data_IF_026379100197
#
_entry.id   IF_026379100197
#
_cell.length_a   1.000
_cell.length_b   1.000
_cell.length_c   1.000
_cell.angle_alpha   90.00
_cell.angle_beta   90.00
_cell.angle_gamma   90.00
#
_symmetry.space_group_name_H-M   'P 1'
#
loop_
_entity.id
_entity.type
_entity.pdbx_description
1 polymer ?
#
# COMPACT_ATOMS: atom_id res chain seq x y z
N UNK A 1 -12.10 -24.00 28.40
CA UNK A 1 -12.18 -22.42 27.30
C UNK A 1 -10.60 -21.40 27.60
N UNK A 2 -10.60 -21.28 29.07
CA UNK A 2 -9.03 -20.79 28.97
C UNK A 2 -7.70 -21.17 28.89
N UNK A 3 -7.41 -21.40 27.93
CA UNK A 3 -6.30 -21.77 27.17
C UNK A 3 -5.91 -23.27 27.37
N UNK A 4 -4.20 -23.39 26.70
CA UNK A 4 -3.74 -24.05 27.51
C UNK A 4 -3.31 -25.21 25.87
N UNK A 5 -4.17 -25.44 25.10
CA UNK A 5 -4.14 -26.46 24.43
C UNK A 5 -2.66 -25.63 23.25
N UNK A 6 -2.00 -27.08 23.08
CA UNK A 6 -0.70 -26.88 21.68
C UNK A 6 -1.22 -27.45 20.59
N UNK A 7 -2.60 -27.70 20.33
CA UNK A 7 -3.31 -28.33 18.96
C UNK A 7 -2.80 -29.32 18.82
N UNK A 8 -2.73 -30.20 19.76
CA UNK A 8 -2.51 -31.89 19.88
C UNK A 8 -3.77 -32.69 20.27
N UNK A 9 -4.70 -31.85 20.96
CA UNK A 9 -5.60 -32.25 21.16
C UNK A 9 -7.09 -32.77 20.84
N UNK A 10 -7.96 -33.75 20.64
CA UNK A 10 -8.32 -34.52 19.81
C UNK A 10 -9.71 -33.41 19.24
N UNK A 11 -10.06 -32.16 19.44
CA UNK A 11 -10.63 -31.09 18.60
C UNK A 11 -10.02 -30.33 17.77
N UNK A 12 -8.70 -30.06 18.22
CA UNK A 12 -7.81 -29.58 17.12
C UNK A 12 -7.57 -30.46 15.88
N UNK A 13 -7.33 -32.01 16.31
CA UNK A 13 -6.93 -32.82 15.03
C UNK A 13 -7.71 -33.04 14.30
N UNK A 14 -8.90 -33.09 14.80
CA UNK A 14 -10.15 -33.60 13.99
C UNK A 14 -10.65 -32.33 12.84
N UNK A 15 -9.96 -30.82 13.05
CA UNK A 15 -9.99 -29.51 12.66
C UNK A 15 -8.88 -30.24 11.17
N UNK A 16 -7.68 -30.27 11.83
CA UNK A 16 -6.80 -30.59 10.94
C UNK A 16 -7.25 -31.55 9.89
N UNK A 17 -8.12 -32.64 10.33
CA UNK A 17 -8.51 -33.98 9.28
C UNK A 17 -8.97 -32.94 8.44
N UNK A 18 -9.65 -32.78 8.58
CA UNK A 18 -11.10 -31.55 8.19
C UNK A 18 -10.36 -30.97 6.51
N UNK A 19 -9.29 -30.32 7.31
CA UNK A 19 -8.50 -29.31 6.11
C UNK A 19 -7.71 -30.72 5.46
N UNK A 20 -7.31 -31.45 5.55
CA UNK A 20 -6.38 -32.19 4.81
C UNK A 20 -7.18 -33.13 3.70
N UNK A 21 -8.36 -33.05 4.07
CA UNK A 21 -9.93 -33.45 3.46
C UNK A 21 -10.17 -33.02 2.45
N UNK A 22 -9.57 -31.53 2.53
CA UNK A 22 -10.01 -30.20 1.33
C UNK A 22 -11.15 -29.58 1.94
N UNK A 23 -11.65 -29.93 2.97
CA UNK A 23 -12.81 -29.35 3.87
C UNK A 23 -12.05 -27.73 4.55
N UNK A 24 -12.49 -26.63 4.13
CA UNK A 24 -12.05 -25.35 4.62
C UNK A 24 -13.03 -25.28 5.93
N UNK A 25 -12.17 -24.66 7.17
CA UNK A 25 -12.48 -24.73 8.29
C UNK A 25 -12.24 -23.53 8.72
N UNK A 26 -13.69 -22.70 9.32
CA UNK A 26 -13.37 -21.38 10.43
C UNK A 26 -13.62 -22.18 11.92
N UNK A 27 -13.14 -21.66 12.49
CA UNK A 27 -13.28 -21.76 13.97
C UNK A 27 -13.03 -20.39 14.76
N UNK A 28 -13.48 -20.11 16.15
CA UNK A 28 -13.62 -19.02 16.80
C UNK A 28 -12.83 -19.36 17.80
N UNK A 29 -11.79 -18.23 17.79
CA UNK A 29 -10.72 -18.16 19.09
C UNK A 29 -11.05 -18.37 20.31
N UNK A 30 -12.25 -18.23 20.92
CA UNK A 30 -12.66 -18.09 21.91
C UNK A 30 -12.64 -16.62 22.99
N UNK A 31 -13.60 -16.67 24.05
CA UNK A 31 -13.96 -15.77 24.90
C UNK A 31 -13.16 -15.94 26.20
N UNK A 32 -11.85 -15.85 26.06
CA UNK A 32 -11.29 -15.96 27.41
C UNK A 32 -9.99 -14.45 27.47
N UNK A 33 -10.35 -13.89 26.48
CA UNK A 33 -9.31 -12.80 26.85
C UNK A 33 -9.68 -11.30 27.74
N UNK A 34 -8.47 -10.85 27.74
CA UNK A 34 -7.29 -10.45 27.36
C UNK A 34 -6.17 -11.20 28.09
N UNK A 35 -6.93 -11.97 29.36
CA UNK A 35 -5.68 -12.97 29.89
C UNK A 35 -5.47 -14.07 29.80
N UNK A 36 -6.19 -14.81 29.10
CA UNK A 36 -5.99 -16.48 28.42
C UNK A 36 -4.50 -16.66 28.47
N UNK A 37 -4.61 -18.36 28.47
CA UNK A 37 -2.99 -19.08 28.26
C UNK A 37 -3.49 -19.58 26.89
N UNK A 38 -3.14 -18.71 25.99
CA UNK A 38 -2.81 -18.87 24.35
C UNK A 38 -4.82 -19.39 24.24
N UNK A 39 -4.78 -20.33 23.13
CA UNK A 39 -5.59 -20.77 22.77
C UNK A 39 -6.59 -22.22 23.30
N UNK A 40 -8.04 -22.68 23.38
CA UNK A 40 -8.07 -23.51 24.00
C UNK A 40 -8.86 -24.61 22.94
N UNK A 41 -8.78 -25.84 22.85
CA UNK A 41 -9.81 -26.78 22.00
C UNK A 41 -9.25 -26.42 20.58
N UNK A 42 -10.28 -26.29 19.90
CA UNK A 42 -10.65 -25.93 18.13
C UNK A 42 -9.56 -24.74 18.13
N UNK A 43 -9.63 -24.06 18.81
CA UNK A 43 -8.76 -22.54 18.37
C UNK A 43 -7.49 -22.89 18.07
N UNK A 44 -7.02 -23.77 18.61
CA UNK A 44 -5.44 -24.06 18.59
C UNK A 44 -5.03 -24.95 17.52
N UNK A 45 -5.79 -25.83 16.91
CA UNK A 45 -5.64 -26.35 15.39
C UNK A 45 -4.69 -25.54 14.22
N UNK A 46 -3.68 -26.41 14.06
CA UNK A 46 -2.48 -25.82 13.39
C UNK A 46 -3.03 -25.31 12.02
N UNK A 47 -4.34 -25.93 11.60
CA UNK A 47 -4.15 -25.36 10.06
C UNK A 47 -5.31 -25.07 9.82
N UNK A 48 -6.61 -24.74 10.59
CA UNK A 48 -7.88 -24.29 10.63
C UNK A 48 -7.51 -22.49 10.67
N UNK A 49 -8.76 -21.87 9.72
CA UNK A 49 -8.93 -20.18 10.28
C UNK A 49 -9.46 -20.12 11.84
N UNK A 50 -8.69 -19.65 12.54
CA UNK A 50 -9.16 -19.44 13.81
C UNK A 50 -9.27 -17.85 13.74
N UNK A 51 -10.26 -17.48 14.21
CA UNK A 51 -11.14 -16.34 14.57
C UNK A 51 -11.46 -15.02 15.52
N UNK A 52 -10.45 -14.23 15.68
CA UNK A 52 -10.45 -13.12 16.73
C UNK A 52 -11.85 -12.32 16.74
N UNK A 53 -12.38 -11.75 17.49
CA UNK A 53 -13.19 -10.69 17.77
C UNK A 53 -12.89 -9.37 17.63
N UNK A 54 -13.47 -8.90 16.86
CA UNK A 54 -13.20 -7.17 16.75
C UNK A 54 -14.53 -6.22 17.21
N UNK A 55 -13.86 -5.41 18.09
CA UNK A 55 -15.64 -4.41 18.24
C UNK A 55 -15.52 -3.17 17.50
N UNK A 56 -16.30 -3.31 16.33
CA UNK A 56 -16.33 -2.15 15.27
C UNK A 56 -17.06 -1.31 15.49
N UNK A 57 -17.84 -0.74 17.05
CA UNK A 57 -18.12 0.03 17.68
C UNK A 57 -19.67 0.47 16.99
N UNK A 58 -19.62 -0.16 16.17
CA UNK A 58 -20.96 -0.34 15.45
C UNK A 58 -20.97 1.30 14.30
N UNK A 59 -19.75 1.45 13.64
CA UNK A 59 -19.41 3.05 13.06
C UNK A 59 -18.98 2.03 11.46
N UNK A 60 -19.27 3.18 10.61
CA UNK A 60 -18.10 2.88 9.22
C UNK A 60 -16.76 3.43 8.84
N UNK A 61 -16.29 3.68 9.88
CA UNK A 61 -15.04 4.03 10.16
C UNK A 61 -14.16 2.91 10.82
N UNK A 62 -13.28 2.68 10.41
CA UNK A 62 -12.26 1.23 10.88
C UNK A 62 -11.50 1.30 11.67
N UNK A 63 -10.73 3.12 11.35
CA UNK A 63 -9.64 3.00 12.17
C UNK A 63 -9.96 3.53 13.54
N UNK A 64 -11.58 3.25 14.48
CA UNK A 64 -11.81 3.30 15.67
C UNK A 64 -11.64 1.75 16.05
N UNK A 65 -11.88 1.08 15.13
CA UNK A 65 -12.39 -0.78 15.59
C UNK A 65 -11.04 -1.33 16.42
N UNK A 66 -12.00 -2.01 17.38
CA UNK A 66 -10.65 -2.33 18.21
C UNK A 66 -10.98 -3.84 18.42
N UNK A 67 -9.92 -3.97 19.31
CA UNK A 67 -9.89 -6.15 19.84
C UNK A 67 -10.98 -5.75 21.26
N UNK A 68 -11.96 -7.02 20.65
CA UNK A 68 -12.62 -7.27 21.26
C UNK A 68 -12.39 -7.55 23.18
N UNK A 69 -12.59 -7.10 23.77
CA UNK A 69 -11.81 -7.05 25.44
C UNK A 69 -12.10 -8.98 25.57
N UNK A 70 -12.60 -9.51 25.41
CA UNK A 70 -12.98 -11.49 25.86
C UNK A 70 -12.67 -11.85 24.48
N UNK A 71 -12.07 -11.53 23.06
CA UNK A 71 -11.24 -12.68 22.33
C UNK A 71 -10.05 -12.81 23.09
N UNK A 72 -9.93 -14.29 22.93
CA UNK A 72 -8.86 -14.83 22.88
C UNK A 72 -7.72 -14.52 22.68
N UNK A 73 -6.71 -14.52 22.88
CA UNK A 73 -5.53 -14.06 22.37
C UNK A 73 -4.19 -15.32 22.32
N UNK A 74 -3.30 -14.97 21.38
CA UNK A 74 -2.27 -15.41 20.75
C UNK A 74 -0.75 -15.79 21.93
N UNK A 75 0.06 -16.44 21.37
CA UNK A 75 0.00 -17.88 20.75
C UNK A 75 -0.66 -18.90 21.03
N UNK A 76 -0.81 -19.62 20.57
CA UNK A 76 -1.54 -21.29 21.45
C UNK A 76 -0.21 -21.35 21.81
N UNK A 77 -0.31 -22.63 22.50
CA UNK A 77 0.99 -23.77 23.33
C UNK A 77 1.78 -24.04 21.98
N UNK A 78 2.82 -23.84 22.34
CA UNK A 78 4.12 -24.46 21.10
C UNK A 78 3.69 -26.36 21.74
N UNK A 79 3.57 -27.03 20.64
CA UNK A 79 3.86 -27.92 20.48
C UNK A 79 5.03 -29.36 20.54
N UNK A 80 6.53 -28.50 20.18
CA UNK A 80 7.68 -29.18 20.21
C UNK A 80 7.88 -29.84 18.41
N UNK A 81 6.94 -29.28 17.96
CA UNK A 81 6.96 -29.75 16.47
C UNK A 81 8.10 -29.18 15.70
N UNK A 82 8.80 -27.67 16.23
CA UNK A 82 10.08 -27.19 15.36
C UNK A 82 9.17 -25.84 14.42
N UNK A 83 8.09 -26.15 14.31
CA UNK A 83 7.28 -24.87 13.40
C UNK A 83 6.61 -24.01 14.09
N UNK A 84 7.25 -23.15 14.77
CA UNK A 84 6.64 -21.73 15.14
C UNK A 84 5.79 -20.89 14.69
N UNK A 85 5.52 -21.34 13.65
CA UNK A 85 4.41 -20.44 12.52
C UNK A 85 3.12 -20.79 12.59
N UNK A 86 2.72 -22.06 12.95
CA UNK A 86 1.22 -23.16 13.62
C UNK A 86 0.79 -22.57 14.98
N UNK A 87 1.47 -21.96 15.24
CA UNK A 87 1.56 -21.08 17.04
C UNK A 87 0.53 -19.95 16.60
N UNK A 88 0.83 -19.08 15.85
CA UNK A 88 0.44 -18.23 15.76
C UNK A 88 -1.02 -18.06 15.44
N UNK A 89 -1.86 -17.71 16.39
CA UNK A 89 -3.44 -17.77 16.68
C UNK A 89 -4.06 -16.43 16.98
N UNK A 90 -4.99 -16.11 16.38
CA UNK A 90 -5.91 -16.26 15.97
C UNK A 90 -5.13 -16.27 14.27
N UNK A 91 -5.19 -17.09 13.35
CA UNK A 91 -4.86 -16.52 11.78
C UNK A 91 -5.61 -14.76 11.41
N UNK A 92 -6.63 -14.58 11.86
CA UNK A 92 -7.32 -13.33 11.30
C UNK A 92 -8.49 -12.86 12.39
N UNK A 93 -9.25 -11.56 12.33
CA UNK A 93 -9.96 -11.20 13.52
C UNK A 93 -11.18 -10.58 12.17
N UNK A 94 -12.19 -10.37 13.06
CA UNK A 94 -13.53 -10.01 12.44
C UNK A 94 -14.80 -9.53 13.25
N UNK A 95 -15.53 -8.34 12.98
CA UNK A 95 -16.63 -7.75 13.55
C UNK A 95 -17.02 -8.94 14.43
N UNK A 96 -17.21 -8.97 15.77
CA UNK A 96 -17.70 -10.20 16.64
C UNK A 96 -18.46 -9.31 17.93
N UNK A 97 -18.41 -8.01 18.33
CA UNK A 97 -19.34 -7.18 18.78
C UNK A 97 -20.64 -6.83 18.53
N UNK A 98 -21.52 -6.84 19.00
CA UNK A 98 -22.85 -6.20 18.90
C UNK A 98 -23.56 -6.14 17.54
N UNK A 99 -23.36 -7.77 17.25
CA UNK A 99 -23.81 -8.39 15.64
C UNK A 99 -25.21 -8.72 15.87
N UNK A 100 -25.97 -8.26 14.95
CA UNK A 100 -27.90 -8.38 14.73
C UNK A 100 -27.56 -10.13 13.70
N UNK A 101 -28.43 -10.92 14.71
CA UNK A 101 -28.24 -12.07 13.89
C UNK A 101 -29.85 -12.74 14.05
N UNK A 102 -30.02 -13.70 13.17
CA UNK A 102 -31.26 -14.47 12.45
C UNK A 102 -31.34 -15.07 13.94
N UNK A 103 -33.13 -15.18 14.27
CA UNK A 103 -33.24 -15.42 15.56
C UNK A 103 -33.46 -16.57 15.33
N UNK A 104 -33.41 -17.54 15.77
CA UNK A 104 -33.54 -19.11 15.85
C UNK A 104 -34.76 -19.04 16.83
N UNK A 105 -35.72 -20.11 16.75
CA UNK A 105 -37.04 -20.23 17.58
C UNK A 105 -36.86 -20.87 18.94
N UNK A 106 -35.76 -20.65 19.43
CA UNK A 106 -35.96 -21.54 20.91
C UNK A 106 -35.32 -20.48 22.11
N UNK A 107 -35.40 -19.34 21.45
CA UNK A 107 -34.22 -18.27 22.38
C UNK A 107 -35.48 -17.32 22.64
N UNK A 108 -35.96 -16.99 22.19
CA UNK A 108 -37.75 -16.12 22.77
C UNK A 108 -38.68 -17.01 22.72
N UNK A 109 -39.35 -16.67 23.95
CA UNK A 109 -40.85 -17.19 24.28
C UNK A 109 -42.35 -16.82 23.41
N UNK A 110 -41.85 -16.48 22.02
CA UNK A 110 -42.85 -15.62 21.59
C UNK A 110 -42.97 -16.55 20.05
N UNK A 111 -41.97 -16.94 19.71
CA UNK A 111 -41.49 -17.91 18.40
C UNK A 111 -42.17 -19.29 18.10
N UNK A 112 -42.71 -19.45 17.12
CA UNK A 112 -43.85 -20.90 16.98
C UNK A 112 -42.70 -21.96 16.41
N UNK A 113 -42.17 -22.92 17.03
CA UNK A 113 -41.39 -23.76 16.88
C UNK A 113 -42.17 -25.34 17.61
N UNK A 114 -43.36 -25.79 17.31
CA UNK A 114 -44.72 -26.86 17.17
C UNK A 114 -43.48 -27.84 16.33
N UNK A 115 -43.46 -29.34 16.74
CA UNK A 115 -42.82 -29.98 16.25
C UNK A 115 -43.60 -29.96 14.49
N UNK A 116 -43.14 -29.91 13.29
CA UNK A 116 -43.63 -29.55 12.36
C UNK A 116 -44.29 -28.53 11.89
N UNK A 117 -43.44 -27.10 12.21
CA UNK A 117 -44.30 -25.71 12.18
C UNK A 117 -43.00 -25.22 11.69
N UNK A 118 -43.08 -23.95 11.09
CA UNK A 118 -42.35 -23.16 10.03
C UNK A 118 -41.56 -21.87 11.24
N UNK A 119 -40.51 -21.47 10.49
CA UNK A 119 -39.66 -20.73 11.23
C UNK A 119 -39.55 -19.20 10.10
N UNK A 120 -40.29 -19.38 8.85
CA UNK A 120 -40.01 -18.08 8.44
C UNK A 120 -40.77 -16.77 8.47
N UNK A 121 -41.41 -17.04 9.72
CA UNK A 121 -41.94 -15.79 10.56
C UNK A 121 -40.96 -14.94 11.84
N UNK A 122 -39.67 -15.46 11.69
CA UNK A 122 -39.12 -15.15 12.81
C UNK A 122 -38.07 -14.03 12.36
N UNK A 123 -37.59 -13.54 13.30
CA UNK A 123 -36.82 -12.38 13.11
C UNK A 123 -35.62 -12.13 13.00
N UNK A 124 -34.94 -11.33 13.85
CA UNK A 124 -33.58 -10.82 14.24
C UNK A 124 -33.68 -10.77 15.61
N UNK A 125 -32.52 -11.48 16.76
CA UNK A 125 -32.76 -11.41 17.88
C UNK A 125 -32.08 -10.17 17.99
N UNK A 126 -31.87 -9.63 19.60
CA UNK A 126 -31.09 -8.56 20.13
C UNK A 126 -29.72 -8.79 19.62
N UNK A 127 -28.71 -7.60 19.80
CA UNK A 127 -27.10 -7.71 19.83
C UNK A 127 -26.23 -8.91 20.31
N UNK A 128 -25.88 -9.57 19.73
CA UNK A 128 -25.12 -10.83 20.44
C UNK A 128 -23.36 -9.90 20.24
N UNK A 129 -22.47 -10.73 21.15
CA UNK A 129 -20.98 -10.42 21.14
C UNK A 129 -20.32 -11.62 21.69
N UNK A 130 -19.27 -12.04 20.78
CA UNK A 130 -18.01 -13.20 20.82
C UNK A 130 -17.63 -13.81 19.83
N UNK A 131 -16.59 -14.46 20.10
CA UNK A 131 -15.72 -15.06 18.54
C UNK A 131 -16.54 -15.73 17.62
N UNK A 132 -17.51 -16.73 18.72
CA UNK A 132 -18.51 -17.45 17.87
C UNK A 132 -19.67 -16.53 16.73
N UNK A 133 -19.17 -14.89 16.69
CA UNK A 133 -20.06 -14.17 15.74
C UNK A 133 -19.54 -13.54 14.64
N UNK A 134 -18.08 -13.07 14.83
CA UNK A 134 -16.79 -13.05 13.91
C UNK A 134 -16.59 -14.61 12.85
N UNK A 135 -16.35 -15.82 13.95
CA UNK A 135 -16.12 -16.79 12.98
C UNK A 135 -17.04 -17.25 11.68
N UNK A 136 -18.53 -17.32 11.89
CA UNK A 136 -19.36 -17.19 10.65
C UNK A 136 -19.04 -16.19 9.81
N UNK A 137 -19.12 -14.72 10.30
CA UNK A 137 -18.40 -14.29 9.16
C UNK A 137 -17.53 -14.24 8.45
N UNK A 138 -16.24 -14.37 8.78
CA UNK A 138 -14.96 -15.52 7.91
C UNK A 138 -15.77 -16.59 7.21
N UNK A 139 -16.56 -17.50 8.11
CA UNK A 139 -17.03 -18.41 7.23
C UNK A 139 -17.79 -18.12 5.71
N UNK A 140 -18.36 -16.67 5.57
CA UNK A 140 -19.65 -16.20 4.56
C UNK A 140 -18.14 -15.73 3.77
N UNK A 141 -16.93 -15.20 3.92
CA UNK A 141 -16.10 -14.71 3.08
C UNK A 141 -15.57 -16.20 2.75
N UNK A 142 -15.43 -17.16 3.25
CA UNK A 142 -14.71 -18.11 2.60
C UNK A 142 -15.32 -18.83 1.86
N UNK A 143 -16.93 -18.72 1.45
CA UNK A 143 -18.03 -19.01 0.85
C UNK A 143 -17.89 -18.13 -0.78
N UNK A 144 -17.97 -17.15 -0.33
CA UNK A 144 -17.19 -15.89 -1.52
C UNK A 144 -16.34 -16.00 -2.38
N UNK A 145 -15.38 -16.47 -1.74
CA UNK A 145 -13.97 -17.18 -2.26
C UNK A 145 -13.94 -18.08 -3.16
N UNK A 146 -14.96 -19.33 -2.40
CA UNK A 146 -15.06 -20.76 -3.17
C UNK A 146 -16.37 -20.52 -4.25
N UNK A 147 -16.84 -19.74 -3.94
CA UNK A 147 -18.04 -19.10 -5.41
C UNK A 147 -16.91 -18.58 -6.44
N UNK A 148 -16.45 -17.85 -6.26
CA UNK A 148 -15.63 -16.95 -7.25
C UNK A 148 -14.59 -17.82 -7.67
N UNK A 149 -14.08 -18.89 -6.86
CA UNK A 149 -13.15 -20.09 -7.16
C UNK A 149 -12.92 -21.04 -6.87
N UNK A 150 -14.08 -22.08 -7.20
CA UNK A 150 -14.23 -23.33 -6.74
C UNK A 150 -13.29 -24.92 -6.68
N UNK A 151 -12.16 -23.93 -6.87
CA UNK A 151 -10.73 -24.96 -6.99
C UNK A 151 -9.87 -24.75 -6.24
N UNK A 152 -9.95 -23.78 -5.23
CA UNK A 152 -9.17 -22.98 -4.11
C UNK A 152 -8.49 -24.24 -3.15
N UNK A 153 -7.67 -24.47 -2.85
CA UNK A 153 -7.46 -25.64 -1.47
C UNK A 153 -7.57 -25.06 -0.20
N UNK A 154 -7.80 -25.43 0.92
CA UNK A 154 -8.23 -24.54 1.96
C UNK A 154 -6.74 -24.04 2.51
N UNK A 155 -5.32 -24.70 1.39
CA UNK A 155 -4.26 -23.92 2.25
C UNK A 155 -4.03 -22.47 1.68
N UNK A 156 -4.46 -22.24 0.08
CA UNK A 156 -4.90 -21.27 -0.43
C UNK A 156 -5.97 -20.38 -0.17
N UNK A 157 -7.50 -20.88 0.63
CA UNK A 157 -8.12 -19.92 1.07
C UNK A 157 -7.46 -19.29 2.51
N UNK A 158 -6.93 -19.99 3.06
CA UNK A 158 -6.00 -19.66 4.46
C UNK A 158 -4.80 -18.49 4.32
N UNK A 159 -4.39 -18.76 3.18
CA UNK A 159 -3.11 -17.74 2.82
C UNK A 159 -3.76 -16.44 2.03
N UNK A 160 -4.88 -16.86 1.50
CA UNK A 160 -5.29 -15.52 1.01
C UNK A 160 -6.01 -14.52 2.03
N UNK A 161 -6.71 -15.21 2.61
CA UNK A 161 -7.53 -14.43 3.86
C UNK A 161 -6.10 -13.54 4.43
N UNK A 162 -4.81 -14.27 4.91
CA UNK A 162 -3.89 -13.75 5.23
C UNK A 162 -3.02 -12.57 5.00
N UNK A 163 -2.77 -13.09 3.60
CA UNK A 163 -2.30 -11.59 2.71
C UNK A 163 -3.42 -10.61 2.55
N UNK A 164 -4.56 -10.83 2.15
CA UNK A 164 -4.89 -9.33 1.78
C UNK A 164 -5.95 -8.78 3.50
N UNK A 165 -5.72 -9.58 4.47
CA UNK A 165 -6.19 -8.78 5.73
C UNK A 165 -5.68 -7.69 5.97
N UNK A 166 -6.56 -6.52 6.58
CA UNK A 166 -6.42 -5.10 6.54
C UNK A 166 -5.45 -5.36 8.11
N UNK A 167 -3.91 -4.97 8.21
CA UNK A 167 -3.15 -4.84 8.92
C UNK A 167 -3.05 -4.22 10.15
N UNK A 168 -3.36 -4.60 11.44
CA UNK A 168 -3.49 -3.92 12.58
C UNK A 168 -2.86 -4.20 13.76
N UNK A 169 -2.56 -3.14 14.89
CA UNK A 169 -1.54 -3.70 15.82
C UNK A 169 -0.15 -3.64 15.21
N UNK A 170 0.89 -3.44 16.37
CA UNK A 170 2.14 -3.97 16.13
C UNK A 170 2.30 -5.33 15.75
N UNK A 171 3.52 -6.41 15.54
CA UNK A 171 3.79 -7.72 15.48
C UNK A 171 4.30 -8.32 16.74
N UNK A 172 3.45 -9.30 17.49
CA UNK A 172 3.39 -9.16 18.44
C UNK A 172 4.74 -10.72 18.34
N UNK A 173 5.40 -11.37 17.60
CA UNK A 173 6.26 -12.13 17.14
C UNK A 173 7.24 -11.93 15.92
N UNK A 174 7.55 -10.70 16.11
CA UNK A 174 8.41 -10.33 14.53
C UNK A 174 9.55 -11.52 14.19
N UNK A 175 9.88 -11.76 15.02
CA UNK A 175 10.92 -13.02 14.72
C UNK A 175 10.52 -14.16 13.99
N UNK A 176 9.41 -14.42 14.07
CA UNK A 176 8.59 -15.84 13.65
C UNK A 176 7.78 -15.41 12.29
N UNK A 177 6.98 -14.09 12.26
CA UNK A 177 6.25 -13.38 11.31
C UNK A 177 6.37 -12.12 11.61
N UNK A 178 6.74 -11.16 10.61
CA UNK A 178 6.80 -9.24 10.82
C UNK A 178 5.20 -8.82 10.83
N UNK A 179 4.06 -9.85 10.48
CA UNK A 179 2.72 -9.14 10.37
C UNK A 179 2.01 -9.53 11.54
N UNK A 180 1.94 -10.50 11.98
CA UNK A 180 1.09 -11.33 13.09
C UNK A 180 1.37 -10.82 13.95
N UNK A 181 0.41 -10.32 14.60
CA UNK A 181 -0.39 -9.71 15.78
C UNK A 181 -1.52 -10.14 16.70
N UNK A 182 -0.73 -10.85 17.73
CA UNK A 182 -1.61 -11.65 19.24
C UNK A 182 -3.20 -11.25 19.10
N UNK A 183 -3.80 -10.04 18.64
CA UNK A 183 -4.74 -9.87 18.62
C UNK A 183 -5.76 -9.92 18.00
N UNK A 184 -4.90 -9.59 16.83
CA UNK A 184 -5.57 -9.22 14.95
C UNK A 184 -5.47 -10.59 14.39
N UNK A 185 -4.27 -11.36 14.77
CA UNK A 185 -3.76 -12.25 13.85
C UNK A 185 -2.73 -11.52 13.00
N UNK A 186 -2.91 -12.17 11.27
CA UNK A 186 -2.49 -11.12 10.18
C UNK A 186 -3.19 -9.62 9.72
N UNK A 187 -4.60 -9.34 10.69
CA UNK A 187 -5.52 -8.59 10.57
C UNK A 187 -6.84 -9.01 10.38
N UNK A 188 -7.12 -8.15 10.07
CA UNK A 188 -8.69 -7.61 9.90
C UNK A 188 -9.44 -8.69 8.75
N UNK A 189 -10.30 -9.24 8.42
CA UNK A 189 -10.35 -9.78 7.00
C UNK A 189 -11.03 -8.82 6.57
N UNK A 190 -10.68 -8.85 5.05
CA UNK A 190 -11.32 -8.31 3.87
C UNK A 190 -11.67 -8.65 2.94
N UNK A 191 -13.02 -8.81 3.14
CA UNK A 191 -13.67 -9.59 2.27
C UNK A 191 -13.77 -9.17 0.50
N UNK A 192 -13.63 -8.55 0.02
CA UNK A 192 -13.55 -7.81 -1.09
C UNK A 192 -12.03 -8.10 -2.09
N UNK A 193 -11.05 -8.09 -1.48
CA UNK A 193 -9.54 -7.92 -1.74
C UNK A 193 -9.39 -9.46 -1.70
N UNK A 194 -9.93 -10.50 -0.63
CA UNK A 194 -9.90 -11.93 -0.66
C UNK A 194 -10.47 -12.82 -1.88
N UNK A 195 -11.94 -12.09 -2.16
CA UNK A 195 -12.76 -12.34 -3.47
C UNK A 195 -12.45 -12.40 -4.82
N UNK A 196 -11.24 -11.08 -5.07
CA UNK A 196 -10.63 -10.46 -5.62
C UNK A 196 -9.81 -11.33 -6.28
N UNK A 197 -8.68 -11.54 -5.57
CA UNK A 197 -7.61 -12.19 -5.35
C UNK A 197 -8.11 -13.81 -5.81
N UNK A 198 -9.06 -14.46 -5.49
CA UNK A 198 -9.71 -15.79 -6.11
C UNK A 198 -9.97 -15.60 -7.05
N UNK A 199 -10.67 -14.81 -7.81
CA UNK A 199 -11.04 -14.24 -9.32
C UNK A 199 -10.03 -14.17 -9.85
N UNK A 200 -8.82 -13.79 -9.74
CA UNK A 200 -8.01 -13.59 -10.13
C UNK A 200 -6.82 -14.69 -10.29
N UNK A 201 -6.52 -15.73 -9.29
CA UNK A 201 -5.81 -17.05 -9.42
C UNK A 201 -6.68 -18.00 -10.50
N UNK A 202 -8.60 -17.79 -10.64
CA UNK A 202 -9.11 -18.56 -11.43
C UNK A 202 -8.83 -18.10 -12.72
N UNK A 203 -9.32 -16.92 -12.80
CA UNK A 203 -9.06 -16.54 -14.46
C UNK A 203 -7.47 -16.55 -15.17
N UNK A 204 -6.63 -16.12 -14.17
CA UNK A 204 -5.24 -16.40 -14.97
C UNK A 204 -4.76 -18.32 -14.69
N UNK A 205 -5.47 -18.95 -14.44
CA UNK A 205 -5.17 -20.60 -14.04
C UNK A 205 -4.52 -20.29 -13.14
N UNK A 206 -3.83 -19.99 -12.09
CA UNK A 206 -2.86 -20.43 -11.06
C UNK A 206 -3.57 -20.83 -10.27
N UNK A 207 -4.54 -20.86 -9.94
CA UNK A 207 -5.25 -22.08 -8.60
C UNK A 207 -4.25 -23.50 -8.65
N UNK A 208 -4.11 -23.82 -7.93
CA UNK A 208 -3.48 -24.64 -7.27
C UNK A 208 -1.56 -25.31 -8.08
N UNK A 209 -1.34 -24.16 -8.30
CA UNK A 209 0.05 -23.66 -9.04
C UNK A 209 0.45 -22.71 -8.35
N UNK A 210 0.33 -22.27 -7.42
CA UNK A 210 0.75 -21.16 -5.71
C UNK A 210 1.41 -21.86 -5.02
N UNK A 211 2.78 -21.62 -4.82
CA UNK A 211 3.25 -21.72 -3.60
C UNK A 211 2.96 -20.94 -2.61
N UNK A 212 2.08 -21.28 -1.39
CA UNK A 212 1.38 -20.69 -0.57
C UNK A 212 2.87 -20.41 0.45
N UNK A 213 4.30 -21.37 0.48
CA UNK A 213 4.89 -20.93 1.47
C UNK A 213 6.09 -19.83 1.25
N UNK A 214 6.08 -19.29 0.08
CA UNK A 214 6.64 -18.14 -0.51
C UNK A 214 5.46 -16.94 -0.46
N UNK A 215 6.12 -16.24 0.48
CA UNK A 215 5.58 -14.77 0.94
C UNK A 215 6.43 -14.01 0.51
N UNK A 216 5.88 -12.49 -0.15
CA UNK A 216 6.23 -11.69 -0.55
C UNK A 216 5.09 -10.41 -0.38
N UNK A 217 5.32 -9.11 0.71
CA UNK A 217 4.91 -8.34 0.64
C UNK A 217 5.38 -7.07 0.57
N UNK A 218 4.25 -5.92 -0.23
CA UNK A 218 4.70 -4.68 -0.23
C UNK A 218 5.27 -3.72 1.04
N UNK A 219 6.10 -2.91 1.33
CA UNK A 219 6.51 -2.56 2.66
C UNK A 219 5.97 -1.01 2.75
N UNK A 220 6.42 -0.18 1.42
CA UNK A 220 6.68 0.62 1.26
C UNK A 220 6.40 1.33 -0.10
N UNK A 221 5.83 2.68 -0.10
CA UNK A 221 5.24 2.80 -1.66
C UNK A 221 5.67 4.36 -1.13
N UNK A 222 6.62 4.99 -2.44
CA UNK A 222 7.30 6.48 -1.58
C UNK A 222 7.81 6.76 -3.59
N UNK A 223 7.99 8.40 -3.20
CA UNK A 223 8.78 9.13 -4.42
C UNK A 223 9.82 9.90 -3.52
N UNK A 224 11.05 9.45 -4.43
CA UNK A 224 12.18 9.60 -4.19
C UNK A 224 12.29 11.20 -4.40
N UNK A 225 12.39 12.05 -3.86
CA UNK A 225 12.79 13.55 -4.17
C UNK A 225 14.00 13.49 -4.84
N UNK A 226 15.09 12.95 -5.11
CA UNK A 226 15.88 12.91 -5.55
C UNK A 226 16.51 12.68 -6.96
N UNK A 227 15.66 11.54 -7.15
CA UNK A 227 15.59 10.93 -8.78
C UNK A 227 14.37 11.14 -9.16
N UNK A 228 13.09 11.35 -8.68
CA UNK A 228 11.81 11.40 -8.83
C UNK A 228 11.29 10.39 -8.89
N UNK A 229 11.73 8.91 -9.14
CA UNK A 229 11.20 7.83 -8.99
C UNK A 229 10.45 7.14 -8.19
N UNK A 230 9.37 6.42 -8.44
CA UNK A 230 8.43 6.13 -7.93
C UNK A 230 8.99 4.67 -6.94
N UNK A 231 9.35 4.62 -5.91
CA UNK A 231 9.71 3.59 -5.43
C UNK A 231 8.85 2.44 -4.69
N UNK A 232 8.97 1.39 -4.73
CA UNK A 232 8.17 0.51 -4.18
C UNK A 232 9.14 -0.55 -3.39
N UNK A 233 9.08 -0.54 -2.04
CA UNK A 233 9.90 -2.03 -1.53
C UNK A 233 9.13 -2.60 -0.89
N UNK A 234 9.77 -3.57 -0.47
CA UNK A 234 8.97 -5.20 0.53
C UNK A 234 9.58 -5.87 0.67
N UNK A 235 9.60 -7.10 1.64
CA UNK A 235 9.98 -8.31 2.13
C UNK A 235 9.43 -9.44 1.59
N UNK A 236 10.17 -10.47 1.52
CA UNK A 236 9.89 -11.24 0.55
C UNK A 236 10.64 -12.77 1.74
N UNK A 237 10.18 -13.36 2.39
CA UNK A 237 10.78 -14.89 2.58
C UNK A 237 10.16 -16.68 2.27
N UNK A 238 10.75 -17.74 2.52
CA UNK A 238 10.06 -18.58 2.31
C UNK A 238 9.53 -19.42 3.46
N UNK A 239 8.46 -19.93 3.89
CA UNK A 239 7.99 -20.49 5.51
C UNK A 239 9.20 -22.12 5.80
N UNK A 240 9.41 -22.57 4.35
CA UNK A 240 9.88 -23.87 4.18
C UNK A 240 11.13 -24.25 3.68
N UNK A 241 11.34 -22.68 2.63
CA UNK A 241 12.33 -23.08 1.91
C UNK A 241 12.65 -21.59 1.80
N UNK A 242 14.16 -21.37 0.97
CA UNK A 242 14.24 -20.49 -0.11
C UNK A 242 13.66 -19.72 -0.73
N UNK A 243 13.72 -18.29 -1.18
CA UNK A 243 13.15 -17.53 -2.35
C UNK A 243 14.18 -17.07 -3.47
N UNK A 244 14.13 -17.79 -4.38
CA UNK A 244 15.01 -17.69 -5.51
C UNK A 244 15.02 -16.49 -6.56
N UNK A 245 13.72 -15.57 -6.16
CA UNK A 245 13.83 -14.49 -7.51
C UNK A 245 12.47 -13.41 -6.69
N UNK A 246 12.48 -12.27 -6.57
CA UNK A 246 11.12 -11.69 -6.37
C UNK A 246 11.00 -10.85 -8.42
N UNK A 247 9.69 -10.83 -8.88
CA UNK A 247 9.66 -10.62 -9.70
C UNK A 247 8.16 -9.74 -10.01
N UNK A 248 8.80 -8.56 -10.88
CA UNK A 248 7.46 -8.28 -11.00
C UNK A 248 6.69 -7.57 -12.46
N UNK A 249 5.96 -7.32 -12.82
CA UNK A 249 5.52 -7.03 -13.59
C UNK A 249 4.32 -5.65 -13.95
N UNK A 250 4.22 -5.03 -14.76
CA UNK A 250 3.46 -4.02 -15.06
C UNK A 250 2.01 -4.20 -16.21
N UNK A 251 0.77 -4.72 -15.53
CA UNK A 251 -0.56 -4.94 -16.54
C UNK A 251 -0.27 -6.70 -16.84
N UNK A 252 -0.11 -6.31 -18.32
CA UNK A 252 -0.27 -7.57 -18.94
C UNK A 252 1.31 -7.88 -19.32
N UNK A 253 2.49 -7.36 -19.04
CA UNK A 253 3.88 -6.45 -19.75
C UNK A 253 4.48 -8.16 -19.45
N UNK A 254 6.01 -8.38 -19.53
CA UNK A 254 6.77 -8.81 -19.26
C UNK A 254 7.47 -8.99 -17.96
N UNK A 255 7.46 -9.94 -17.40
CA UNK A 255 8.13 -11.01 -15.91
C UNK A 255 9.64 -10.01 -15.97
N UNK A 256 10.03 -8.72 -15.26
CA UNK A 256 11.11 -8.47 -14.76
C UNK A 256 12.10 -8.57 -13.20
N UNK A 257 12.63 -8.89 -13.38
CA UNK A 257 13.24 -9.16 -11.51
C UNK A 257 13.09 -7.61 -10.98
N UNK A 258 12.90 -7.55 -9.60
CA UNK A 258 12.97 -7.14 -8.02
C UNK A 258 14.71 -6.65 -8.43
N UNK A 259 15.01 -5.43 -7.57
CA UNK A 259 16.67 -5.70 -6.80
C UNK A 259 16.18 -5.94 -5.61
N UNK A 260 17.23 -6.70 -4.95
CA UNK A 260 17.09 -6.82 -3.92
C UNK A 260 18.61 -7.05 -3.18
N UNK A 261 19.11 -6.77 -1.81
CA UNK A 261 20.12 -6.82 -1.13
C UNK A 261 20.49 -8.47 -0.95
N UNK A 262 21.56 -8.70 -2.10
CA UNK A 262 21.71 -10.23 -1.73
C UNK A 262 23.12 -10.37 -0.29
N UNK A 263 22.62 -10.72 0.59
CA UNK A 263 23.26 -11.36 2.01
C UNK A 263 24.00 -12.65 1.39
N UNK A 264 25.55 -12.43 2.23
CA UNK A 264 26.27 -13.53 1.69
C UNK A 264 25.72 -15.00 1.65
N UNK A 265 24.98 -15.02 2.64
CA UNK A 265 24.16 -16.79 3.03
C UNK A 265 23.27 -17.30 2.06
N UNK A 266 23.47 -18.25 2.51
CA UNK A 266 22.21 -19.13 1.83
C UNK A 266 20.80 -18.31 2.58
N UNK A 267 19.66 -18.30 1.59
CA UNK A 267 18.91 -17.61 2.57
C UNK A 267 18.10 -18.57 2.72
N UNK A 268 17.65 -19.18 4.23
CA UNK A 268 17.11 -20.13 4.64
C UNK A 268 15.62 -20.06 4.72
N UNK A 269 14.70 -20.95 5.23
CA UNK A 269 13.28 -20.56 5.93
C UNK A 269 13.31 -19.67 7.30
N UNK A 270 12.57 -19.18 6.81
CA UNK A 270 12.11 -17.69 7.39
C UNK A 270 13.08 -16.64 7.49
N UNK A 271 14.43 -16.88 6.82
CA UNK A 271 15.17 -15.88 6.53
C UNK A 271 14.59 -14.83 5.62
N UNK A 272 14.57 -13.43 5.64
CA UNK A 272 13.86 -12.25 5.36
C UNK A 272 14.53 -11.25 4.34
N UNK A 273 14.40 -11.33 3.01
CA UNK A 273 15.19 -9.67 2.23
C UNK A 273 14.83 -8.69 1.94
N UNK A 274 14.91 -7.75 1.68
CA UNK A 274 14.77 -6.82 1.35
C UNK A 274 14.44 -6.76 -0.40
N UNK A 275 13.28 -6.14 -0.97
CA UNK A 275 13.35 -6.28 -2.59
C UNK A 275 12.56 -4.68 -2.85
N UNK A 276 13.23 -4.35 -3.79
CA UNK A 276 13.05 -2.97 -4.23
C UNK A 276 12.65 -2.60 -5.69
N UNK A 277 12.02 -1.31 -6.39
CA UNK A 277 11.80 -1.83 -7.73
C UNK A 277 11.62 0.18 -7.64
N UNK A 278 12.12 0.67 -8.51
CA UNK A 278 11.90 2.34 -8.46
C UNK A 278 11.68 2.59 -10.15
N UNK A 279 10.80 3.30 -10.34
CA UNK A 279 9.38 3.70 -11.76
C UNK A 279 9.50 4.78 -12.13
N UNK A 280 10.39 5.54 -13.16
CA UNK A 280 9.88 6.38 -14.10
C UNK A 280 8.55 6.27 -14.55
N UNK A 281 7.63 7.15 -13.59
CA UNK A 281 5.82 7.32 -14.26
C UNK A 281 5.86 8.28 -15.07
N UNK A 282 6.64 8.76 -15.50
CA UNK A 282 6.68 9.92 -16.67
C UNK A 282 6.53 9.20 -17.68
N UNK A 283 7.28 7.81 -18.00
CA UNK A 283 7.68 6.78 -18.74
C UNK A 283 6.45 5.77 -19.35
N UNK A 284 5.61 6.07 -18.60
CA UNK A 284 4.48 5.26 -18.37
C UNK A 284 3.40 6.09 -18.84
N UNK A 285 1.95 5.20 -19.52
CA UNK A 285 0.75 5.85 -20.55
C UNK A 285 0.78 6.32 -19.18
N UNK A 286 -0.56 7.63 -19.73
CA UNK A 286 -1.24 7.99 -19.38
C UNK A 286 -2.74 6.81 -18.44
N UNK A 287 -2.69 7.38 -17.15
CA UNK A 287 -3.96 6.80 -16.68
C UNK A 287 -3.16 5.62 -15.43
N UNK A 288 -4.51 4.66 -14.71
CA UNK A 288 -3.99 3.83 -13.65
C UNK A 288 -2.78 2.58 -14.28
N UNK A 289 -2.22 1.82 -13.87
CA UNK A 289 -0.74 0.72 -14.09
C UNK A 289 -1.49 -0.06 -12.81
N UNK A 290 -1.56 -1.38 -12.89
CA UNK A 290 -1.23 -1.98 -12.07
C UNK A 290 -0.25 -2.65 -12.16
N UNK A 291 0.92 -2.78 -10.77
CA UNK A 291 2.21 -3.17 -10.68
C UNK A 291 2.24 -4.95 -9.91
N UNK A 292 1.91 -6.16 -10.57
CA UNK A 292 1.91 -7.41 -10.05
C UNK A 292 3.49 -7.84 -9.22
N UNK A 293 3.44 -7.94 -8.19
CA UNK A 293 4.73 -8.59 -7.98
C UNK A 293 4.36 -10.12 -7.31
N UNK A 294 5.70 -11.05 -7.47
CA UNK A 294 5.28 -12.37 -7.56
C UNK A 294 6.75 -12.86 -6.67
N UNK A 295 6.65 -13.38 -5.53
CA UNK A 295 8.05 -14.85 -5.34
C UNK A 295 8.14 -15.25 -6.16
N UNK A 296 9.56 -16.14 -6.33
CA UNK A 296 9.61 -17.43 -6.83
C UNK A 296 10.49 -18.45 -6.20
N UNK A 297 9.95 -19.57 -5.48
CA UNK A 297 11.04 -20.58 -5.15
C UNK A 297 11.86 -21.33 -5.75
N UNK A 298 12.90 -22.14 -5.25
CA UNK A 298 13.60 -22.82 -6.27
C UNK A 298 13.52 -23.96 -7.17
N UNK A 299 12.38 -24.46 -7.27
CA UNK A 299 10.99 -24.97 -8.04
C UNK A 299 10.75 -24.16 -9.30
N UNK A 300 10.78 -22.91 -9.24
CA UNK A 300 10.32 -22.25 -9.96
C UNK A 300 8.54 -21.87 -9.90
N UNK A 301 8.54 -22.25 -8.66
CA UNK A 301 7.10 -22.50 -8.31
C UNK A 301 6.87 -20.67 -7.20
N UNK A 302 5.59 -20.18 -7.99
CA UNK A 302 5.62 -18.86 -7.51
C UNK A 302 4.51 -18.64 -6.27
N UNK A 303 4.79 -17.33 -5.83
CA UNK A 303 3.87 -17.26 -4.48
C UNK A 303 2.77 -16.69 -4.88
N UNK A 304 1.66 -16.32 -3.61
CA UNK A 304 0.59 -15.34 -4.23
C UNK A 304 1.07 -14.02 -4.56
N UNK A 305 0.24 -13.48 -5.76
CA UNK A 305 0.91 -12.36 -5.98
C UNK A 305 0.42 -11.05 -4.77
N UNK A 306 1.14 -10.11 -5.24
CA UNK A 306 0.41 -8.76 -4.89
C UNK A 306 0.43 -7.64 -5.31
N UNK A 307 -0.33 -6.49 -4.96
CA UNK A 307 -0.58 -5.83 -6.43
C UNK A 307 -0.18 -4.40 -5.51
N UNK A 308 0.45 -3.66 -6.74
CA UNK A 308 0.34 -1.53 -5.96
C UNK A 308 -0.34 -1.23 -7.66
N UNK A 309 -1.18 -0.77 -7.34
CA UNK A 309 -1.70 0.36 -8.27
C UNK A 309 -0.88 2.01 -8.00
N UNK A 310 -0.77 1.99 -9.59
CA UNK A 310 0.13 3.87 -9.93
C UNK A 310 -0.53 4.73 -10.75
N UNK A 311 -1.03 5.80 -11.10
CA UNK A 311 -1.20 6.12 -11.92
C UNK A 311 -0.23 6.98 -12.85
N UNK A 312 -0.15 6.52 -13.92
CA UNK A 312 1.35 7.24 -15.27
C UNK A 312 0.39 8.35 -15.81
N UNK A 313 1.67 9.53 -15.99
CA UNK A 313 1.48 11.04 -16.32
C UNK A 313 1.27 11.16 -17.74
N UNK A 314 1.74 9.86 -18.53
CA UNK A 314 1.68 10.33 -20.09
C UNK A 314 2.87 10.86 -20.61
N UNK A 315 3.52 11.41 -19.63
CA UNK A 315 4.22 12.63 -20.43
C UNK A 315 5.55 11.90 -20.79
N UNK A 316 5.30 11.85 -22.31
CA UNK A 316 6.67 11.07 -22.73
C UNK A 316 7.14 12.32 -23.32
N UNK A 317 8.63 13.12 -22.50
CA UNK A 317 9.24 14.13 -23.21
C UNK A 317 10.26 12.88 -23.62
N UNK A 318 9.79 12.56 -24.69
CA UNK A 318 10.21 12.28 -26.16
C UNK A 318 10.11 13.40 -27.34
N UNK A 319 10.35 14.81 -26.89
CA UNK A 319 10.33 15.99 -27.48
C UNK A 319 10.73 17.03 -27.17
N UNK A 320 12.23 17.21 -26.58
CA UNK A 320 12.73 18.53 -26.75
C UNK A 320 14.26 18.15 -26.91
N UNK A 321 14.63 16.86 -28.04
CA UNK A 321 15.61 17.02 -28.98
C UNK A 321 15.76 16.50 -30.85
N UNK A 322 14.26 17.01 -30.76
CA UNK A 322 14.51 17.02 -31.98
C UNK A 322 15.78 18.81 -32.73
N UNK A 323 16.51 18.23 -32.84
CA UNK A 323 18.40 18.99 -33.17
C UNK A 323 17.31 19.18 -34.66
N UNK A 324 17.40 20.48 -34.88
CA UNK A 324 17.21 20.71 -36.37
C UNK A 324 17.93 20.32 -36.98
N UNK A 325 17.66 19.86 -38.26
CA UNK A 325 19.01 19.52 -39.58
C UNK A 325 19.51 20.78 -39.17
N UNK A 326 20.96 20.34 -39.19
CA UNK A 326 21.99 21.28 -39.85
C UNK A 326 21.44 22.75 -40.93
N UNK A 327 20.62 21.65 -41.97
CA UNK A 327 20.76 22.44 -42.88
C UNK A 327 19.53 23.58 -42.84
N UNK A 328 18.40 23.38 -41.47
CA UNK A 328 17.27 24.26 -40.88
C UNK A 328 18.23 25.45 -40.40
N UNK A 329 19.04 24.91 -39.32
CA UNK A 329 20.09 26.21 -38.46
C UNK A 329 19.84 27.26 -40.17
N UNK A 330 20.70 26.51 -40.97
CA UNK A 330 21.43 27.54 -42.09
C UNK A 330 20.47 28.29 -42.36
N UNK A 331 19.25 27.82 -42.91
CA UNK A 331 18.44 28.54 -43.20
C UNK A 331 17.33 29.96 -42.18
N UNK A 332 17.40 29.06 -41.33
CA UNK A 332 17.24 30.31 -40.22
C UNK A 332 17.66 31.52 -40.08
N UNK A 333 19.55 30.86 -40.03
CA UNK A 333 20.40 31.94 -39.83
C UNK A 333 20.48 32.42 -40.88
N UNK A 334 20.28 32.31 -42.32
CA UNK A 334 20.54 32.63 -43.64
C UNK A 334 19.34 33.69 -43.80
N UNK A 335 18.40 33.12 -43.49
CA UNK A 335 16.60 34.43 -43.41
C UNK A 335 16.77 35.53 -42.44
N UNK A 336 17.69 35.17 -41.32
CA UNK A 336 17.43 36.37 -40.21
C UNK A 336 18.76 37.07 -40.90
N UNK A 337 19.89 36.68 -41.15
CA UNK A 337 20.64 37.76 -41.71
C UNK A 337 20.48 38.54 -43.20
N UNK A 338 19.64 37.91 -44.14
CA UNK A 338 19.01 38.62 -45.25
C UNK A 338 18.30 39.74 -44.32
N UNK A 339 17.28 39.76 -43.39
CA UNK A 339 16.27 40.29 -42.72
C UNK A 339 17.20 41.41 -42.42
N UNK A 340 17.92 41.31 -41.94
CA UNK A 340 18.97 42.48 -41.44
C UNK A 340 19.67 43.14 -42.82
N UNK A 341 20.22 42.38 -43.08
CA UNK A 341 20.55 42.99 -44.54
C UNK A 341 19.79 43.91 -45.25
N UNK A 342 18.18 43.72 -45.31
CA UNK A 342 17.06 44.16 -45.87
C UNK A 342 16.68 45.44 -45.38
N UNK A 343 16.79 45.09 -43.97
CA UNK A 343 16.77 46.37 -43.06
C UNK A 343 17.64 47.78 -42.89
N UNK A 344 18.64 47.21 -43.13
CA UNK A 344 19.98 47.95 -43.19
C UNK A 344 19.78 49.27 -44.56
N UNK A 345 19.47 48.12 -45.26
CA UNK A 345 19.51 48.83 -46.94
C UNK A 345 18.38 49.60 -47.23
N UNK A 346 17.17 49.50 -45.89
CA UNK A 346 16.05 50.42 -46.30
C UNK A 346 16.03 51.41 -45.21
N UNK A 347 17.23 51.57 -44.28
CA UNK A 347 17.55 52.54 -43.26
C UNK A 347 18.79 53.85 -43.83
N UNK A 348 19.53 53.06 -44.96
CA UNK A 348 20.35 54.27 -45.93
C UNK A 348 19.90 55.00 -46.77
N UNK A 349 18.90 56.20 -46.59
CA UNK A 349 19.04 57.47 -47.25
C UNK A 349 19.73 58.22 -46.65
N UNK A 350 20.91 58.63 -47.43
CA UNK A 350 21.60 59.76 -47.46
C UNK A 350 20.99 60.91 -47.81
N UNK A 351 21.02 62.16 -46.75
CA UNK A 351 21.30 63.39 -47.84
C UNK A 351 21.18 64.22 -46.79
N UNK A 352 21.72 65.32 -46.44
CA UNK A 352 22.70 66.55 -47.54
C UNK A 352 23.23 66.95 -46.49
N UNK A 353 25.04 67.73 -46.59
CA UNK A 353 25.52 68.44 -45.94
C UNK A 353 25.08 69.73 -45.08
N UNK A 354 25.27 70.00 -43.88
CA UNK A 354 24.94 71.23 -43.15
C UNK A 354 25.29 72.70 -43.54
N UNK A 355 24.27 73.39 -44.21
CA UNK A 355 24.33 75.13 -44.51
C UNK A 355 24.24 75.92 -42.89
N UNK A 356 24.85 76.54 -42.83
CA UNK A 356 24.99 77.68 -42.06
C UNK A 356 24.04 78.46 -42.40
N UNK A 357 23.01 79.14 -42.08
CA UNK A 357 22.49 80.19 -42.21
C UNK A 357 21.76 80.79 -40.71
N UNK A 358 22.51 81.55 -40.38
CA UNK A 358 22.05 82.84 -39.57
C UNK A 358 21.02 83.78 -39.61
N UNK A 359 19.74 83.82 -38.94
CA UNK A 359 18.90 84.94 -39.11
C UNK A 359 18.23 84.84 -37.54
N UNK A 360 19.34 85.49 -36.37
CA UNK A 360 18.47 85.90 -35.25
C UNK A 360 17.64 87.38 -35.15
N UNK A 361 16.12 86.93 -34.41
CA UNK A 361 17.14 87.54 -33.24
C UNK A 361 16.23 87.68 -31.79
N UNK A 362 16.96 87.26 -30.83
CA UNK A 362 16.70 87.49 -29.30
C UNK A 362 15.63 87.12 -28.47
N UNK A 363 15.89 86.01 -28.20
CA UNK A 363 15.60 86.26 -26.83
C UNK A 363 17.16 85.29 -25.87
N UNK A 364 17.24 86.22 -24.62
CA UNK A 364 18.62 86.09 -24.15
C UNK A 364 19.26 85.01 -23.05
N UNK A 365 20.20 85.46 -22.86
CA UNK A 365 21.44 84.63 -22.01
C UNK A 365 21.12 84.52 -20.78
N UNK A 366 20.18 85.66 -20.01
CA UNK A 366 19.51 85.59 -18.84
C UNK A 366 19.03 84.21 -18.48
N UNK A 367 18.38 83.45 -19.14
CA UNK A 367 17.34 81.94 -19.22
C UNK A 367 18.74 80.93 -18.79
N UNK A 368 19.56 81.00 -19.43
CA UNK A 368 20.78 79.88 -18.92
C UNK A 368 21.64 79.86 -18.07
N UNK A 369 21.91 81.07 -17.47
CA UNK A 369 22.57 81.30 -16.28
C UNK A 369 22.04 81.22 -15.24
N UNK A 370 20.85 81.31 -15.07
CA UNK A 370 19.65 80.80 -13.77
C UNK A 370 19.97 79.18 -12.93
N UNK A 371 20.19 78.52 -14.33
CA UNK A 371 19.76 77.15 -14.28
C UNK A 371 21.38 76.47 -13.93
N UNK A 372 22.21 76.79 -13.67
CA UNK A 372 23.85 76.25 -13.62
C UNK A 372 24.64 76.99 -12.14
N UNK A 373 24.30 77.91 -11.51
CA UNK A 373 24.50 78.38 -10.38
C UNK A 373 24.27 77.84 -9.14
N UNK A 374 23.27 76.82 -8.82
CA UNK A 374 23.11 76.10 -7.77
C UNK A 374 23.81 74.85 -7.74
N UNK A 375 25.42 74.95 -7.95
CA UNK A 375 25.81 73.85 -7.67
C UNK A 375 27.36 74.36 -6.75
N UNK A 376 27.29 75.54 -6.42
CA UNK A 376 28.85 76.04 -5.35
C UNK A 376 28.24 76.92 -4.49
N UNK A 377 27.53 76.69 -3.05
CA UNK A 377 27.63 77.48 -1.81
C UNK A 377 26.84 76.51 -0.58
N UNK A 378 27.42 75.20 -0.13
CA UNK A 378 27.39 75.02 1.15
C UNK A 378 28.50 74.02 1.49
N UNK A 379 29.69 74.21 1.24
CA UNK A 379 30.71 73.70 2.43
C UNK A 379 31.07 74.62 3.17
N UNK A 380 30.94 74.38 4.62
CA UNK A 380 31.98 74.46 5.96
C UNK A 380 31.15 74.24 6.94
N UNK A 381 31.66 73.14 7.33
CA UNK A 381 31.90 73.14 9.14
C UNK A 381 30.71 72.14 9.80
N UNK A 382 30.94 71.13 10.47
CA UNK A 382 31.35 70.97 11.85
C UNK A 382 31.15 69.62 12.06
N UNK A 383 32.53 69.21 13.00
CA UNK A 383 32.36 67.82 13.01
C UNK A 383 31.27 67.96 14.66
N UNK A 384 31.33 66.81 14.77
CA UNK A 384 31.60 65.88 16.48
C UNK A 384 30.18 64.41 16.63
N UNK A 385 31.42 63.51 17.25
CA UNK A 385 31.19 62.56 18.37
C UNK A 385 29.71 62.54 18.60
N UNK A 386 29.24 60.97 18.59
CA UNK A 386 28.90 60.00 19.96
C UNK A 386 28.34 58.82 19.88
N UNK A 387 29.10 58.13 20.52
CA UNK A 387 28.29 56.54 20.62
C UNK A 387 27.32 56.62 21.68
N UNK A 388 26.59 55.42 21.17
CA UNK A 388 25.95 54.43 22.33
C UNK A 388 24.84 53.45 21.28
N UNK A 389 25.15 51.77 21.81
CA UNK A 389 24.77 51.27 23.25
C UNK A 389 23.74 51.08 23.24
N UNK A 390 23.18 50.26 23.75
CA UNK A 390 21.65 48.85 24.57
C UNK A 390 20.68 49.63 24.28
N UNK A 391 19.78 48.76 24.15
CA UNK A 391 19.04 48.25 25.06
C UNK A 391 17.74 47.61 23.97
N UNK A 392 17.63 46.03 24.79
CA UNK A 392 16.57 45.14 24.12
C UNK A 392 16.66 43.72 24.28
#
# INVERSE_FOLDING_TARGET
EGGGSDGEDMHSRILNEAMEAGIVVSVAAGNDGPNNDGLSGMGSSSLSVTVGATDDINTVDREDDTVASYSSRGPRRDNADGNPLNELKPEISAPGTNIIQAEACVTSGLCNNFLGGDASENGYTGRGSGTSYAAPAVTGIMALMLEANPQLSPLEVKEILKITAERRGEPSQPDVDPFWNRDFGWGMADALAATELSMYLHDTGLTGQIDVGTQVHVMSQTVDNTSGLYVVSGEAWGQSGSVSAVQFRMDNGEWQSASFEESSDEIAALQRFTWTVALDLNKMSEGNHTIEFRGLNEASVQSLPVFVTVSGTGDSMDELNSGWSTTQYVLLVGALVVLCLLGVLRGSRIDPPLSIVSNEPSDSVDAVLAADADLASAVDAVLVEDEAKSDG
#
